data_IF_574857981407
#
_entry.id   IF_574857981407
#
_cell.length_a   1.000
_cell.length_b   1.000
_cell.length_c   1.000
_cell.angle_alpha   90.00
_cell.angle_beta   90.00
_cell.angle_gamma   90.00
#
_symmetry.space_group_name_H-M   'P 1'
#
loop_
_entity.id
_entity.type
_entity.pdbx_description
1 polymer ?
#
# COMPACT_ATOMS: atom_id res chain seq x y z
N UNK A 1 6.26 -8.59 7.76
CA UNK A 1 5.23 -8.48 8.75
C UNK A 1 4.18 -7.61 8.72
N UNK A 2 2.82 -7.91 8.42
CA UNK A 2 1.51 -7.47 8.49
C UNK A 2 1.07 -6.32 9.34
N UNK A 3 0.93 -4.59 9.56
CA UNK A 3 0.22 -4.18 10.13
C UNK A 3 -0.78 -3.56 9.81
N UNK A 4 -1.96 -3.33 11.04
CA UNK A 4 -3.26 -2.79 10.40
C UNK A 4 -3.38 -1.56 11.75
N UNK A 5 -4.14 -0.82 11.16
CA UNK A 5 -4.53 0.06 12.56
C UNK A 5 -6.23 -0.64 12.60
N UNK A 6 -6.84 -1.31 12.13
CA UNK A 6 -8.41 -1.20 12.58
C UNK A 6 -8.45 -2.72 12.87
N UNK A 7 -9.57 -2.82 13.74
CA UNK A 7 -9.56 -3.73 15.10
C UNK A 7 -10.38 -5.02 14.35
N UNK A 8 -10.95 -4.94 13.16
CA UNK A 8 -10.75 -6.09 12.37
C UNK A 8 -10.89 -5.47 10.87
N UNK A 9 -10.05 -6.43 10.83
CA UNK A 9 -9.02 -6.39 9.18
C UNK A 9 -7.89 -7.19 9.40
N UNK A 10 -7.77 -8.30 8.64
CA UNK A 10 -6.26 -9.08 8.86
C UNK A 10 -5.05 -8.41 8.36
N UNK A 11 -4.98 -6.97 7.92
CA UNK A 11 -3.85 -6.42 7.20
C UNK A 11 -3.13 -6.84 5.92
N UNK A 12 -3.96 -7.75 5.83
CA UNK A 12 -3.56 -8.21 4.44
C UNK A 12 -3.38 -7.77 3.49
N UNK A 13 -4.49 -6.64 3.00
CA UNK A 13 -5.03 -5.74 1.71
C UNK A 13 -3.58 -5.85 1.11
N UNK A 14 -2.89 -4.48 1.98
CA UNK A 14 -1.98 -3.98 1.44
C UNK A 14 -0.80 -4.85 0.83
N UNK A 15 -0.45 -5.89 1.74
CA UNK A 15 0.24 -6.62 1.41
C UNK A 15 0.09 -7.37 0.16
N UNK A 16 -0.86 -7.71 -0.19
CA UNK A 16 -1.46 -8.36 -1.64
C UNK A 16 -1.11 -7.52 -2.51
N UNK A 17 -1.56 -5.96 -2.26
CA UNK A 17 -1.28 -4.98 -3.44
C UNK A 17 0.49 -4.77 -3.65
N UNK A 18 0.88 -4.86 -2.65
CA UNK A 18 2.70 -4.57 -2.23
C UNK A 18 2.93 -5.66 -3.15
N UNK A 19 2.68 -6.83 -3.17
CA UNK A 19 2.55 -8.44 -3.71
C UNK A 19 2.88 -7.97 -5.63
N UNK A 20 1.47 -7.67 -5.74
CA UNK A 20 1.64 -7.41 -6.96
C UNK A 20 1.89 -6.38 -7.88
N UNK A 21 1.94 -5.13 -7.33
CA UNK A 21 3.16 -4.37 -7.66
C UNK A 21 4.96 -4.94 -7.73
N UNK A 22 4.81 -5.33 -6.61
CA UNK A 22 6.50 -5.98 -7.08
C UNK A 22 6.29 -6.78 -8.00
N UNK A 23 5.49 -7.26 -8.21
CA UNK A 23 5.87 -8.75 -9.26
C UNK A 23 5.28 -8.21 -10.59
N UNK A 24 5.02 -6.86 -10.71
CA UNK A 24 4.94 -6.07 -12.11
C UNK A 24 6.24 -5.45 -11.94
N UNK A 25 6.78 -5.59 -11.19
CA UNK A 25 8.09 -4.76 -11.44
C UNK A 25 8.02 -3.35 -11.06
N UNK A 26 6.96 -2.68 -10.08
CA UNK A 26 6.72 -1.22 -10.15
C UNK A 26 7.17 -1.29 -8.33
N UNK A 27 6.40 -0.24 -7.97
CA UNK A 27 6.96 0.51 -6.66
C UNK A 27 5.49 0.62 -5.97
N UNK A 28 5.37 0.49 -4.62
CA UNK A 28 4.21 1.53 -3.70
C UNK A 28 4.44 2.03 -2.71
N UNK A 29 4.32 3.55 -2.52
CA UNK A 29 4.76 4.08 -0.96
C UNK A 29 3.21 4.88 -0.58
N UNK A 30 3.93 5.42 0.25
CA UNK A 30 2.70 5.91 1.40
C UNK A 30 3.32 6.90 2.07
N UNK A 31 2.28 7.73 1.59
CA UNK A 31 2.46 9.26 2.22
C UNK A 31 1.59 10.17 3.07
N UNK A 32 1.58 11.16 3.92
CA UNK A 32 0.65 11.46 4.27
C UNK A 32 -0.43 12.58 3.25
N UNK A 33 -1.21 12.85 3.39
CA UNK A 33 -2.51 13.77 2.77
C UNK A 33 -2.38 14.84 3.64
N UNK A 34 -2.64 15.96 3.45
CA UNK A 34 -2.73 17.24 3.58
C UNK A 34 -4.48 17.68 3.55
N UNK A 35 -5.35 18.25 3.90
CA UNK A 35 -4.95 18.51 5.66
C UNK A 35 -5.07 16.70 6.44
N UNK A 36 -6.09 16.03 5.97
CA UNK A 36 -6.16 15.06 6.37
C UNK A 36 -6.28 13.53 5.34
N UNK A 37 -5.87 12.35 5.79
CA UNK A 37 -6.08 11.33 5.05
C UNK A 37 -4.58 10.62 4.71
N UNK A 38 -4.29 9.74 3.76
CA UNK A 38 -3.62 8.98 3.19
C UNK A 38 -3.27 8.63 2.17
N UNK A 39 -2.31 8.81 1.09
CA UNK A 39 -2.05 9.26 -0.54
C UNK A 39 -1.20 7.82 -0.93
N UNK A 40 -1.22 6.84 -1.31
CA UNK A 40 -0.67 6.04 -2.31
C UNK A 40 -0.52 6.41 -3.75
N UNK A 41 1.12 5.98 -3.08
CA UNK A 41 1.61 6.51 -4.61
C UNK A 41 2.03 5.08 -5.54
N UNK A 42 1.60 4.64 -6.85
CA UNK A 42 2.47 3.49 -7.24
C UNK A 42 2.64 3.53 -8.84
N UNK A 43 4.26 2.92 -8.79
CA UNK A 43 4.78 3.23 -10.08
C UNK A 43 4.73 1.97 -10.68
N UNK A 44 4.87 1.91 -12.30
CA UNK A 44 4.73 0.51 -12.98
C UNK A 44 5.80 0.82 -14.01
N UNK A 45 6.34 0.06 -14.59
CA UNK A 45 7.44 -0.06 -15.89
C UNK A 45 6.38 0.15 -17.22
N UNK A 46 6.95 1.03 -17.95
CA UNK A 46 5.90 0.70 -19.30
C UNK A 46 6.37 -0.05 -20.02
#
# INVERSE_FOLDING_TARGET
PYYSTKRRGSGLGLAIVRRIVVEHGGSIEVHDNAPHGTRFVIEVPL
#
